data_IF_012831744301
#
_entry.id   IF_012831744301
#
_cell.length_a   1.000
_cell.length_b   1.000
_cell.length_c   1.000
_cell.angle_alpha   90.00
_cell.angle_beta   90.00
_cell.angle_gamma   90.00
#
_symmetry.space_group_name_H-M   'P 1'
#
loop_
_entity.id
_entity.type
_entity.pdbx_description
1 polymer ?
#
# COMPACT_ATOMS: atom_id res chain seq x y z
N UNK A 1 21.25 24.64 12.07
CA UNK A 1 20.72 25.68 10.55
C UNK A 1 21.00 25.18 9.90
N UNK A 2 19.75 23.66 9.07
CA UNK A 2 18.96 24.75 7.98
C UNK A 2 19.71 24.15 6.43
N UNK A 3 19.41 22.88 6.01
CA UNK A 3 19.60 21.70 4.75
C UNK A 3 18.53 22.81 4.05
N UNK A 4 18.96 23.16 3.10
CA UNK A 4 17.41 23.35 1.89
C UNK A 4 18.43 23.66 0.48
N UNK A 5 17.60 22.80 -0.21
CA UNK A 5 17.84 22.21 -1.76
C UNK A 5 19.26 21.58 -2.00
N UNK A 6 19.85 20.94 -3.19
CA UNK A 6 18.65 20.77 -4.35
C UNK A 6 19.00 19.37 -5.23
N UNK A 7 18.95 19.08 -5.90
CA UNK A 7 17.85 17.87 -6.79
C UNK A 7 18.93 16.54 -7.18
N UNK A 8 17.83 15.54 -7.24
CA UNK A 8 18.22 14.09 -7.61
C UNK A 8 18.32 13.88 -9.01
N UNK A 9 19.13 14.03 -10.15
CA UNK A 9 19.19 14.35 -11.46
C UNK A 9 19.33 12.86 -12.26
N UNK A 10 18.54 12.04 -12.12
CA UNK A 10 18.85 10.56 -12.44
C UNK A 10 17.42 10.68 -13.89
N UNK A 11 16.83 11.80 -14.15
CA UNK A 11 16.57 12.10 -15.31
C UNK A 11 17.48 12.83 -16.47
N UNK A 12 18.31 13.55 -16.12
CA UNK A 12 19.05 14.53 -17.14
C UNK A 12 19.86 13.70 -17.72
N UNK A 13 20.31 12.22 -17.59
CA UNK A 13 21.98 11.74 -18.14
C UNK A 13 22.79 12.30 -17.35
N UNK A 14 23.30 12.64 -16.16
CA UNK A 14 24.42 13.12 -15.70
C UNK A 14 24.96 11.82 -14.48
N UNK A 15 25.95 11.58 -14.14
CA UNK A 15 26.59 10.51 -13.85
C UNK A 15 26.59 10.66 -12.13
N UNK A 16 26.26 9.21 -11.92
CA UNK A 16 25.96 9.31 -10.18
C UNK A 16 27.38 9.62 -9.24
N UNK A 17 27.12 10.64 -8.83
CA UNK A 17 28.25 11.22 -7.89
C UNK A 17 28.17 9.94 -6.65
N UNK A 18 28.85 9.30 -6.71
CA UNK A 18 29.05 7.36 -5.38
C UNK A 18 29.85 8.49 -4.13
N UNK A 19 30.25 9.36 -4.07
CA UNK A 19 31.13 9.71 -3.29
C UNK A 19 29.90 10.97 -1.74
N UNK A 20 28.86 11.05 -2.38
CA UNK A 20 27.74 11.64 -1.34
C UNK A 20 27.10 10.57 -0.69
N UNK A 21 26.48 10.85 0.70
CA UNK A 21 26.16 9.98 1.24
C UNK A 21 24.56 9.87 1.36
N UNK A 22 24.65 8.88 0.80
CA UNK A 22 22.76 8.20 0.79
C UNK A 22 22.19 8.87 1.70
N UNK A 23 21.67 10.20 1.97
CA UNK A 23 21.15 10.34 3.31
C UNK A 23 19.42 9.95 2.71
N UNK A 24 19.48 8.53 4.19
CA UNK A 24 18.46 8.12 4.32
C UNK A 24 17.12 8.91 4.71
N UNK A 25 15.88 8.99 3.54
CA UNK A 25 14.85 9.45 4.00
C UNK A 25 14.17 9.24 5.08
N UNK A 26 14.44 7.90 5.28
CA UNK A 26 13.46 7.03 6.21
C UNK A 26 14.34 5.30 6.46
N UNK A 27 14.55 5.42 7.88
CA UNK A 27 15.25 4.38 8.40
C UNK A 27 14.74 2.61 7.23
N UNK A 28 13.60 2.30 7.05
CA UNK A 28 13.29 1.56 6.36
C UNK A 28 14.08 1.16 5.04
N UNK A 29 14.74 2.59 4.71
CA UNK A 29 15.67 2.16 3.38
C UNK A 29 16.92 1.93 3.81
N UNK A 30 17.44 2.27 4.88
CA UNK A 30 19.16 2.20 5.71
C UNK A 30 19.79 1.06 5.13
N UNK A 31 20.44 1.32 4.66
CA UNK A 31 21.18 -0.70 4.13
C UNK A 31 20.50 -1.76 3.71
N UNK A 32 19.65 -1.18 2.88
CA UNK A 32 18.68 -2.63 2.18
C UNK A 32 20.11 -3.54 1.00
N UNK A 33 19.78 -4.52 1.20
CA UNK A 33 20.61 -5.33 0.17
C UNK A 33 20.03 -5.47 -0.95
N UNK A 34 20.65 -4.67 -2.13
CA UNK A 34 20.32 -5.15 -3.80
C UNK A 34 19.09 -3.81 -4.09
N UNK A 35 18.75 -2.90 -3.21
CA UNK A 35 17.81 -1.93 -3.56
C UNK A 35 16.17 -2.89 -3.60
N UNK A 36 16.10 -3.19 -1.92
CA UNK A 36 15.07 -4.19 -2.32
C UNK A 36 13.54 -3.72 -2.00
N UNK A 37 13.93 -2.68 -1.30
CA UNK A 37 12.44 -1.34 -1.21
C UNK A 37 12.31 -0.77 -2.71
N UNK A 38 11.35 -0.93 -3.42
CA UNK A 38 11.27 -0.89 -4.68
C UNK A 38 10.03 0.56 -5.08
N UNK A 39 9.39 1.34 -4.23
CA UNK A 39 8.84 2.00 -3.74
C UNK A 39 8.36 2.22 -2.22
N UNK A 40 8.55 3.72 -2.14
CA UNK A 40 7.76 4.07 -0.55
C UNK A 40 7.29 5.59 -1.06
N UNK A 41 6.67 5.75 0.24
CA UNK A 41 5.84 6.91 0.43
C UNK A 41 5.18 7.65 1.70
N UNK A 42 5.45 8.52 1.89
CA UNK A 42 4.91 8.62 3.45
C UNK A 42 3.86 10.42 3.13
N UNK A 43 2.72 10.05 3.18
CA UNK A 43 1.91 11.20 3.19
C UNK A 43 2.12 12.54 3.92
N UNK A 44 2.67 12.08 5.27
CA UNK A 44 2.95 13.07 6.06
C UNK A 44 4.14 13.90 5.77
N UNK A 45 5.05 12.84 5.47
CA UNK A 45 6.21 13.46 4.97
C UNK A 45 6.24 14.39 3.50
N UNK A 46 6.59 15.73 4.11
CA UNK A 46 6.17 16.69 2.80
C UNK A 46 6.42 16.10 1.80
N UNK A 47 7.94 15.28 1.42
CA UNK A 47 8.69 14.80 0.25
C UNK A 47 8.16 14.19 -0.37
N UNK A 48 7.20 13.27 0.03
CA UNK A 48 6.43 12.20 -0.89
C UNK A 48 5.02 12.96 -1.54
N UNK A 49 4.17 14.30 -0.11
CA UNK A 49 3.19 14.96 -0.89
C UNK A 49 2.88 16.26 -0.11
N UNK A 50 3.21 17.20 -0.46
CA UNK A 50 2.76 17.36 -2.09
C UNK A 50 4.08 17.30 -3.23
N UNK A 51 5.02 17.01 -2.79
CA UNK A 51 6.13 16.80 -3.37
C UNK A 51 7.55 18.11 -3.14
N UNK A 52 8.78 17.85 -3.86
CA UNK A 52 9.21 19.14 -3.66
C UNK A 52 10.52 19.73 -2.52
N UNK A 53 11.26 20.21 -2.54
CA UNK A 53 11.79 20.61 -0.94
C UNK A 53 11.24 20.68 -0.05
N UNK A 54 12.00 20.33 0.96
CA UNK A 54 11.04 20.29 2.43
C UNK A 54 10.93 21.94 3.09
N UNK A 55 11.99 22.49 2.86
CA UNK A 55 11.77 24.17 3.14
C UNK A 55 11.42 25.54 2.22
N UNK A 56 11.22 25.42 1.52
CA UNK A 56 10.16 25.77 0.08
C UNK A 56 9.12 25.39 -0.17
N UNK A 57 8.60 24.40 0.32
CA UNK A 57 6.85 23.82 -0.90
C UNK A 57 6.05 24.41 0.22
N UNK A 58 4.94 24.26 -1.07
CA UNK A 58 3.55 24.82 -0.06
C UNK A 58 3.43 23.65 0.60
N UNK A 59 2.41 24.59 1.48
CA UNK A 59 1.48 23.50 2.69
C UNK A 59 0.55 22.27 1.72
N UNK A 60 0.24 21.27 2.87
CA UNK A 60 -0.01 20.29 1.74
C UNK A 60 -1.74 20.20 1.93
N UNK A 61 -1.94 19.75 0.80
CA UNK A 61 -3.32 19.98 0.50
C UNK A 61 -4.31 19.38 -0.30
N UNK A 62 -5.81 19.38 -0.55
CA UNK A 62 -6.45 18.58 -1.03
C UNK A 62 -5.99 18.27 -2.68
N UNK A 63 -5.64 16.78 -3.10
CA UNK A 63 -4.69 16.03 -3.89
C UNK A 63 -5.66 16.71 -5.25
N UNK A 64 -5.53 16.62 -6.14
CA UNK A 64 -6.18 16.90 -7.63
C UNK A 64 -6.17 15.32 -7.84
N UNK A 65 -6.97 14.95 -8.85
CA UNK A 65 -6.64 13.66 -9.26
C UNK A 65 -5.36 13.61 -10.67
N UNK A 66 -4.32 12.41 -10.52
CA UNK A 66 -3.06 12.70 -11.20
C UNK A 66 -1.65 13.07 -10.18
N UNK A 67 -2.45 13.56 -9.05
CA UNK A 67 -1.36 14.24 -8.57
C UNK A 67 -0.12 13.32 -7.78
N UNK A 68 0.83 13.77 -8.20
CA UNK A 68 2.29 12.78 -8.26
C UNK A 68 2.52 12.25 -6.73
N UNK A 69 3.02 10.96 -6.51
CA UNK A 69 3.37 10.76 -5.30
C UNK A 69 4.65 10.19 -5.40
N UNK A 70 5.71 10.91 -5.06
CA UNK A 70 6.91 11.11 -5.14
C UNK A 70 7.10 10.11 -3.71
N UNK A 71 8.22 9.16 -4.99
CA UNK A 71 8.87 7.52 -4.23
C UNK A 71 10.07 7.99 -3.16
N UNK A 72 10.08 8.30 -2.29
CA UNK A 72 11.17 8.24 -1.44
C UNK A 72 12.78 7.09 -2.14
N UNK A 73 12.39 6.25 -2.24
CA UNK A 73 13.33 5.37 -2.90
C UNK A 73 13.81 5.69 -4.35
N UNK A 74 13.37 6.61 -4.87
CA UNK A 74 13.73 7.25 -6.11
C UNK A 74 13.74 6.12 -7.46
N UNK A 75 13.27 4.98 -7.27
CA UNK A 75 13.22 4.23 -8.24
C UNK A 75 12.41 5.03 -9.90
N UNK A 76 10.53 5.06 -9.32
CA UNK A 76 9.84 5.51 -9.94
C UNK A 76 8.50 6.55 -9.08
N UNK A 77 7.89 7.59 -9.21
CA UNK A 77 7.01 8.15 -8.66
C UNK A 77 5.66 7.37 -9.00
N UNK A 78 4.68 7.38 -7.84
CA UNK A 78 3.68 7.41 -8.34
C UNK A 78 2.30 8.34 -8.63
N UNK A 79 1.30 7.93 -8.39
CA UNK A 79 0.18 8.69 -8.70
C UNK A 79 -0.97 8.70 -7.51
N UNK A 80 -1.32 9.48 -7.44
CA UNK A 80 -2.72 9.64 -6.97
C UNK A 80 -4.15 9.46 -7.27
N UNK A 81 -4.65 8.37 -8.24
CA UNK A 81 -5.94 8.57 -8.70
C UNK A 81 -7.02 8.83 -7.90
N UNK A 82 -7.98 9.45 -8.28
CA UNK A 82 -9.29 9.49 -7.09
C UNK A 82 -10.78 9.32 -8.78
N UNK A 83 -10.49 8.62 -9.49
CA UNK A 83 -11.78 8.49 -10.30
C UNK A 83 -12.87 7.84 -9.65
N UNK A 84 -14.00 8.82 -9.63
CA UNK A 84 -15.18 8.02 -9.16
C UNK A 84 -16.06 8.04 -10.53
N UNK A 85 -17.20 6.74 -10.44
CA UNK A 85 -17.55 6.82 -11.40
C UNK A 85 -18.92 7.00 -11.86
N UNK A 86 -19.19 7.82 -10.18
CA UNK A 86 -20.54 8.69 -10.12
C UNK A 86 -20.15 8.96 -8.81
N UNK A 87 -20.86 10.67 -8.73
CA UNK A 87 -21.37 11.25 -7.43
C UNK A 87 -20.57 11.50 -6.33
N UNK A 88 -19.23 11.20 -5.89
CA UNK A 88 -18.93 10.88 -4.43
C UNK A 88 -17.86 11.80 -3.92
N UNK A 89 -17.73 11.92 -3.25
CA UNK A 89 -16.67 12.58 -2.23
C UNK A 89 -15.09 12.31 -3.04
N UNK A 90 -14.71 14.03 -3.34
CA UNK A 90 -13.02 13.22 -3.65
C UNK A 90 -12.31 12.73 -2.40
N UNK A 91 -10.92 11.94 -2.10
CA UNK A 91 -10.11 12.14 -1.44
C UNK A 91 -9.81 13.51 -0.33
N UNK A 92 -9.69 13.59 0.55
CA UNK A 92 -9.06 14.68 0.83
C UNK A 92 -7.77 14.88 1.85
N UNK A 93 -7.14 15.90 2.05
CA UNK A 93 -5.70 15.51 2.71
C UNK A 93 -6.02 16.23 4.11
N UNK A 94 -5.86 15.49 4.91
CA UNK A 94 -6.14 15.91 6.66
C UNK A 94 -5.22 14.88 7.30
N UNK A 95 -4.59 15.66 8.62
CA UNK A 95 -3.72 15.11 9.79
C UNK A 95 -2.93 14.00 8.97
N UNK A 96 -1.85 14.55 7.93
CA UNK A 96 -0.59 13.59 7.53
C UNK A 96 -1.37 13.00 6.32
N UNK A 97 -2.71 12.37 6.01
CA UNK A 97 -2.94 11.14 5.38
C UNK A 97 -4.22 11.70 4.33
N UNK A 98 -4.39 10.78 3.41
CA UNK A 98 -5.07 10.65 2.53
C UNK A 98 -6.47 10.45 3.42
N UNK A 99 -7.57 10.74 3.02
CA UNK A 99 -8.77 10.51 3.96
C UNK A 99 -9.88 10.36 2.84
N UNK A 100 -10.69 8.72 2.99
CA UNK A 100 -11.26 8.40 1.90
C UNK A 100 -12.57 8.33 2.89
N UNK A 101 -13.41 8.93 3.60
CA UNK A 101 -14.19 9.65 4.43
C UNK A 101 -15.27 9.90 3.16
N UNK A 102 -16.29 8.96 2.62
CA UNK A 102 -17.65 9.84 2.16
C UNK A 102 -17.03 9.61 0.76
N UNK A 103 -16.08 8.66 0.78
CA UNK A 103 -15.73 8.28 -1.43
C UNK A 103 -16.37 7.13 -1.57
N UNK A 104 -16.92 7.39 -2.93
CA UNK A 104 -17.39 5.93 -3.17
C UNK A 104 -17.03 4.94 -3.79
N UNK A 105 -17.28 3.79 -3.96
CA UNK A 105 -16.81 2.96 -4.25
C UNK A 105 -16.28 2.71 -6.03
N UNK A 106 -15.19 3.32 -6.82
CA UNK A 106 -15.19 3.58 -7.68
C UNK A 106 -15.39 2.69 -8.98
N UNK A 107 -15.96 1.32 -8.74
CA UNK A 107 -17.03 0.81 -9.59
C UNK A 107 -18.32 0.94 -9.67
N UNK A 108 -18.53 1.52 -10.77
CA UNK A 108 -20.04 2.13 -11.50
C UNK A 108 -19.93 1.63 -12.52
N UNK A 109 -20.42 0.17 -12.94
CA UNK A 109 -20.33 -0.33 -13.93
C UNK A 109 -19.26 -1.93 -14.73
N UNK A 110 -19.29 -2.86 -13.97
CA UNK A 110 -18.70 -3.80 -14.68
C UNK A 110 -17.67 -4.27 -15.11
N UNK A 111 -17.56 -5.49 -14.83
CA UNK A 111 -17.03 -6.75 -15.68
C UNK A 111 -15.27 -5.66 -16.33
N UNK A 112 -14.55 -4.73 -16.03
CA UNK A 112 -13.38 -3.96 -16.82
C UNK A 112 -12.14 -4.40 -16.25
N UNK A 113 -11.30 -4.05 -17.27
CA UNK A 113 -9.83 -4.60 -17.24
C UNK A 113 -9.21 -3.38 -16.92
N UNK A 114 -9.59 -2.03 -16.28
CA UNK A 114 -8.69 -1.24 -15.44
C UNK A 114 -9.21 -0.97 -13.84
N UNK A 115 -7.46 -0.89 -13.30
CA UNK A 115 -8.16 -0.91 -11.98
C UNK A 115 -8.84 1.05 -12.01
N UNK A 116 -9.77 0.59 -11.47
CA UNK A 116 -10.54 1.50 -10.71
C UNK A 116 -10.30 1.80 -9.47
N UNK A 117 -9.24 2.43 -8.64
CA UNK A 117 -8.82 3.11 -7.37
C UNK A 117 -9.07 4.24 -6.91
N UNK A 118 -9.53 4.78 -5.94
CA UNK A 118 -9.23 5.94 -5.12
C UNK A 118 -7.69 5.61 -4.06
N UNK A 119 -6.98 5.80 -4.52
CA UNK A 119 -5.72 6.23 -3.91
C UNK A 119 -3.88 6.37 -4.69
N UNK A 120 -2.93 5.55 -3.80
CA UNK A 120 -1.59 5.59 -4.49
C UNK A 120 -1.83 4.60 -5.36
N UNK A 121 -1.69 4.63 -6.55
CA UNK A 121 -1.11 4.20 -7.93
C UNK A 121 0.14 4.22 -8.08
N UNK A 122 0.48 2.95 -7.82
CA UNK A 122 1.93 2.65 -7.54
C UNK A 122 2.79 1.93 -9.30
N UNK A 123 3.97 2.55 -9.30
CA UNK A 123 4.53 2.57 -11.05
C UNK A 123 4.25 1.13 -10.74
N UNK A 124 4.53 1.08 -12.19
CA UNK A 124 4.25 -0.82 -12.86
C UNK A 124 5.67 -1.45 -12.90
N UNK A 125 6.75 -0.76 -13.02
CA UNK A 125 7.89 -0.87 -12.39
C UNK A 125 8.03 -1.50 -10.94
N UNK A 126 7.52 -1.47 -10.52
CA UNK A 126 7.70 -2.60 -9.15
C UNK A 126 7.23 -3.72 -9.29
N UNK A 127 5.64 -3.86 -10.12
CA UNK A 127 5.14 -5.48 -10.21
C UNK A 127 6.17 -5.84 -11.35
N UNK A 128 6.88 -5.14 -12.14
CA UNK A 128 7.84 -6.21 -12.77
C UNK A 128 8.61 -6.28 -12.45
N UNK A 129 9.74 -5.40 -11.38
CA UNK A 129 10.54 -6.47 -10.58
C UNK A 129 10.34 -7.58 -9.89
N UNK A 130 9.00 -7.54 -9.24
CA UNK A 130 8.50 -8.71 -8.35
C UNK A 130 8.25 -9.73 -8.96
N UNK A 131 7.51 -9.64 -10.50
CA UNK A 131 7.22 -10.81 -11.04
C UNK A 131 8.72 -11.27 -11.85
N UNK A 132 9.43 -10.53 -12.26
CA UNK A 132 11.07 -11.06 -12.57
C UNK A 132 11.91 -11.98 -11.53
N UNK A 133 12.22 -12.61 -12.30
CA UNK A 133 12.91 -13.47 -11.27
C UNK A 133 14.35 -13.29 -10.63
N UNK A 134 14.47 -12.83 -9.71
CA UNK A 134 16.53 -12.76 -8.62
C UNK A 134 16.88 -13.31 -7.98
N UNK A 135 18.01 -14.16 -8.41
CA UNK A 135 18.56 -15.09 -7.76
C UNK A 135 17.71 -16.74 -7.84
N UNK A 136 17.00 -16.56 -8.50
CA UNK A 136 16.31 -17.63 -8.71
C UNK A 136 14.70 -17.82 -8.29
N UNK A 137 14.27 -16.38 -7.64
CA UNK A 137 13.09 -16.47 -6.73
C UNK A 137 12.28 -15.51 -7.53
N UNK A 138 11.19 -15.33 -7.57
CA UNK A 138 9.84 -14.43 -8.22
C UNK A 138 9.13 -14.40 -7.13
N UNK A 139 8.44 -13.60 -7.26
CA UNK A 139 7.16 -13.01 -6.50
C UNK A 139 7.51 -13.03 -4.73
N UNK A 140 8.50 -12.90 -4.53
CA UNK A 140 8.39 -12.62 -3.32
C UNK A 140 8.27 -11.10 -2.64
N UNK A 141 7.66 -10.77 -1.76
CA UNK A 141 7.28 -9.30 -1.75
C UNK A 141 6.87 -9.18 -0.24
N UNK A 142 6.95 -7.89 -0.13
CA UNK A 142 6.79 -7.04 1.18
C UNK A 142 5.89 -6.08 0.86
N UNK A 143 4.38 -5.97 1.27
CA UNK A 143 3.29 -4.78 1.32
C UNK A 143 3.40 -4.74 2.64
N UNK A 144 3.47 -3.35 2.83
CA UNK A 144 3.12 -2.86 3.96
C UNK A 144 2.55 -1.48 3.99
N UNK A 145 1.72 -0.75 4.79
CA UNK A 145 0.80 0.45 4.77
C UNK A 145 0.07 0.56 6.02
N UNK A 146 0.69 1.81 6.53
CA UNK A 146 -0.09 2.65 7.97
C UNK A 146 -1.41 3.33 7.63
N UNK A 147 -2.82 2.93 8.10
CA UNK A 147 -4.28 3.26 7.92
C UNK A 147 -4.53 3.36 9.45
N UNK A 148 -5.37 4.61 9.47
CA UNK A 148 -6.35 4.96 10.43
C UNK A 148 -7.17 4.04 10.03
N UNK A 149 -7.85 3.08 10.84
CA UNK A 149 -8.97 2.11 11.03
C UNK A 149 -10.16 3.40 11.60
N UNK A 150 -11.14 2.96 10.12
CA UNK A 150 -12.54 3.76 10.53
C UNK A 150 -12.74 3.16 12.55
N UNK A 151 -13.73 3.99 12.75
CA UNK A 151 -14.41 3.48 14.05
C UNK A 151 -15.35 2.13 13.92
N UNK A 152 -15.98 1.40 15.09
CA UNK A 152 -16.34 -0.09 14.71
C UNK A 152 -17.47 0.29 14.46
N UNK A 153 -18.35 1.27 14.70
CA UNK A 153 -19.70 1.57 13.64
C UNK A 153 -19.57 2.12 12.41
N UNK A 154 -18.56 2.38 11.78
CA UNK A 154 -18.33 3.04 10.74
C UNK A 154 -17.59 1.82 9.37
N UNK A 155 -17.54 0.78 10.70
CA UNK A 155 -17.05 -0.23 9.67
C UNK A 155 -17.49 -1.65 9.64
N UNK A 156 -19.16 -0.60 8.99
CA UNK A 156 -20.20 -1.85 8.72
C UNK A 156 -19.14 -2.43 7.02
N UNK A 157 -19.12 -3.86 7.45
CA UNK A 157 -18.22 -4.66 6.12
C UNK A 157 -19.22 -4.15 4.93
N UNK A 158 -20.23 -4.15 4.65
CA UNK A 158 -20.87 -4.12 3.32
C UNK A 158 -19.95 -3.83 2.13
N UNK A 159 -18.20 -3.13 2.41
CA UNK A 159 -17.70 -2.85 1.29
C UNK A 159 -16.25 -3.89 1.82
N UNK A 160 -15.52 -3.76 0.97
CA UNK A 160 -14.40 -4.72 0.67
C UNK A 160 -12.97 -3.53 -0.08
N UNK A 161 -12.09 -3.91 0.22
CA UNK A 161 -10.74 -3.52 -0.62
C UNK A 161 -10.11 -2.37 -0.25
N UNK A 162 -8.74 -2.49 -0.01
CA UNK A 162 -7.76 -1.71 0.34
C UNK A 162 -6.42 -1.91 -0.05
N UNK A 163 -6.32 -3.02 -1.00
CA UNK A 163 -4.59 -2.88 -1.35
C UNK A 163 -5.14 -4.10 -2.60
N UNK A 164 -5.00 -3.76 -3.93
CA UNK A 164 -5.03 -4.69 -4.86
C UNK A 164 -3.93 -4.55 -5.82
N UNK A 165 -3.42 -5.46 -6.46
CA UNK A 165 -2.04 -5.82 -7.44
C UNK A 165 -2.68 -6.38 -8.38
N UNK A 166 -3.62 -5.86 -9.43
CA UNK A 166 -4.22 -6.81 -9.58
C UNK A 166 -4.09 -6.37 -11.52
N UNK A 167 -4.53 -7.57 -12.33
CA UNK A 167 -4.23 -7.10 -13.90
C UNK A 167 -5.68 -6.32 -14.01
N UNK A 168 -7.12 -6.89 -13.60
CA UNK A 168 -8.18 -6.05 -14.04
C UNK A 168 -8.88 -5.99 -12.51
N UNK A 169 -10.04 -4.83 -12.47
CA UNK A 169 -10.70 -4.72 -11.06
C UNK A 169 -11.64 -5.81 -10.19
N UNK A 170 -11.62 -6.72 -11.16
CA UNK A 170 -12.50 -7.97 -10.72
C UNK A 170 -11.76 -9.11 -10.47
N UNK A 171 -11.52 -9.66 -9.22
CA UNK A 171 -11.26 -10.87 -8.95
C UNK A 171 -11.84 -11.85 -9.14
N UNK A 172 -12.60 -11.96 -9.81
CA UNK A 172 -13.33 -13.07 -10.87
C UNK A 172 -12.94 -13.09 -12.21
N UNK A 173 -12.46 -11.79 -13.05
CA UNK A 173 -11.84 -11.89 -14.61
C UNK A 173 -10.74 -11.94 -14.49
N UNK A 174 -9.55 -12.11 -13.65
CA UNK A 174 -8.03 -12.36 -14.13
C UNK A 174 -7.77 -12.42 -12.61
N UNK A 175 -6.64 -12.84 -12.48
CA UNK A 175 -5.80 -13.00 -11.36
C UNK A 175 -4.95 -11.92 -11.11
N UNK A 176 -4.71 -11.56 -9.75
CA UNK A 176 -3.80 -10.71 -8.83
C UNK A 176 -2.77 -11.46 -8.08
N UNK A 177 -1.64 -10.80 -8.41
CA UNK A 177 -1.01 -10.90 -7.34
C UNK A 177 -1.26 -11.50 -5.47
N UNK A 178 -1.87 -10.26 -5.69
CA UNK A 178 -2.32 -9.99 -4.09
C UNK A 178 -4.00 -9.18 -4.37
N UNK A 179 -4.69 -9.86 -3.42
CA UNK A 179 -5.83 -8.79 -3.09
C UNK A 179 -5.74 -8.66 -1.52
N UNK A 180 -5.91 -7.69 -1.12
CA UNK A 180 -6.19 -7.21 0.57
C UNK A 180 -7.02 -6.03 0.61
N UNK A 181 -8.31 -6.74 1.23
CA UNK A 181 -9.70 -5.94 2.00
C UNK A 181 -10.23 -6.47 3.66
N UNK A 182 -11.18 -5.57 3.57
CA UNK A 182 -12.46 -6.03 4.79
C UNK A 182 -12.83 -7.83 4.11
N UNK A 183 -13.23 -8.46 4.91
CA UNK A 183 -14.66 -9.45 4.33
C UNK A 183 -15.78 -8.54 4.50
N UNK A 184 -16.48 -9.32 3.80
CA UNK A 184 -17.79 -8.81 3.84
C UNK A 184 -19.00 -9.10 4.82
N UNK A 185 -20.30 -7.96 5.39
CA UNK A 185 -20.72 -8.29 5.84
C UNK A 185 -21.00 -8.37 7.79
N UNK A 186 -21.92 -7.99 8.11
CA UNK A 186 -21.77 -7.37 9.81
C UNK A 186 -21.43 -8.82 10.19
N UNK A 187 -21.11 -9.85 10.02
CA UNK A 187 -20.76 -11.09 11.13
C UNK A 187 -19.10 -10.88 11.06
N UNK A 188 -18.25 -10.10 9.93
CA UNK A 188 -17.30 -9.74 9.85
C UNK A 188 -16.24 -8.17 10.25
N UNK A 189 -16.93 -7.67 11.35
CA UNK A 189 -16.58 -6.30 11.20
C UNK A 189 -14.93 -6.09 11.55
N UNK A 190 -14.21 -5.60 11.04
CA UNK A 190 -12.99 -5.47 11.55
C UNK A 190 -11.85 -6.61 10.77
N UNK A 191 -12.65 -7.69 10.16
CA UNK A 191 -11.88 -8.86 9.52
C UNK A 191 -11.05 -8.32 8.37
N UNK A 192 -9.53 -8.47 8.58
CA UNK A 192 -8.82 -8.18 7.02
C UNK A 192 -9.13 -9.86 6.89
N UNK A 193 -8.71 -9.64 5.28
CA UNK A 193 -8.59 -10.77 4.30
C UNK A 193 -7.35 -10.39 3.51
N UNK A 194 -6.79 -11.53 2.90
CA UNK A 194 -5.55 -11.09 1.87
C UNK A 194 -5.72 -12.59 1.16
N UNK A 195 -5.87 -12.52 -0.35
CA UNK A 195 -6.25 -13.62 -0.92
C UNK A 195 -4.98 -13.43 -1.93
N UNK A 196 -4.70 -14.54 -2.33
CA UNK A 196 -3.57 -14.84 -4.10
C UNK A 196 -4.54 -15.64 -4.65
N UNK A 197 -4.04 -15.01 -5.54
CA UNK A 197 -4.76 -16.25 -7.30
C UNK A 197 -4.01 -16.35 -7.40
N UNK A 198 -3.94 -17.92 -8.37
CA UNK A 198 -3.22 -18.35 -9.23
C UNK A 198 -3.92 -18.20 -11.07
N UNK A 199 -5.15 -17.91 -10.78
CA UNK A 199 -6.10 -18.08 -12.18
C UNK A 199 -6.90 -16.94 -11.92
N UNK A 200 -8.11 -16.61 -12.92
CA UNK A 200 -8.78 -15.82 -12.39
C UNK A 200 -10.22 -16.94 -11.65
N UNK A 201 -10.82 -16.53 -10.73
CA UNK A 201 -11.73 -16.55 -10.07
C UNK A 201 -11.03 -17.84 -9.08
N UNK A 202 -9.30 -18.03 -9.03
CA UNK A 202 -9.34 -18.75 -7.90
C UNK A 202 -8.71 -18.71 -6.38
N UNK A 203 -8.93 -19.31 -5.71
CA UNK A 203 -8.13 -18.86 -4.33
C UNK A 203 -7.06 -19.95 -3.61
N UNK A 204 -5.87 -19.50 -3.99
CA UNK A 204 -4.98 -20.55 -3.56
C UNK A 204 -4.69 -20.60 -2.16
N UNK A 205 -4.87 -19.42 -1.32
CA UNK A 205 -4.58 -19.02 -0.37
C UNK A 205 -5.43 -18.32 0.01
N UNK A 206 -5.64 -18.07 1.53
CA UNK A 206 -6.26 -17.41 2.05
C UNK A 206 -6.23 -17.03 3.05
N UNK A 207 -5.53 -16.09 4.14
CA UNK A 207 -5.32 -15.48 5.34
C UNK A 207 -6.08 -14.43 5.80
N UNK A 208 -6.71 -14.53 7.02
CA UNK A 208 -7.49 -13.87 7.59
C UNK A 208 -7.07 -13.27 9.08
N UNK A 209 -6.83 -11.79 9.24
CA UNK A 209 -7.11 -11.83 10.93
C UNK A 209 -8.08 -10.78 11.05
N UNK A 210 -8.38 -10.28 12.33
CA UNK A 210 -9.48 -9.79 12.76
C UNK A 210 -9.34 -8.69 13.90
N UNK A 211 -9.76 -6.85 13.52
CA UNK A 211 -9.58 -6.07 13.94
C UNK A 211 -10.12 -6.43 16.32
N UNK A 212 -9.68 -6.10 16.75
CA UNK A 212 -9.95 -6.11 18.44
C UNK A 212 -10.80 -4.74 18.26
N UNK A 213 -12.18 -4.51 19.26
CA UNK A 213 -12.05 -3.27 19.61
C UNK A 213 -10.98 -2.01 19.59
N UNK A 214 -10.08 -2.28 20.45
CA UNK A 214 -9.07 -1.48 20.87
C UNK A 214 -8.52 -0.90 19.44
N UNK A 215 -8.33 -1.58 18.03
CA UNK A 215 -7.79 -1.31 16.96
C UNK A 215 -8.44 -0.23 16.20
N UNK A 216 -9.50 -0.11 16.61
CA UNK A 216 -11.07 0.58 15.35
C UNK A 216 -10.68 1.93 15.81
N UNK A 217 -10.64 3.19 14.73
CA UNK A 217 -10.30 4.66 15.15
C UNK A 217 -8.79 4.68 15.53
N UNK A 218 -8.18 3.73 15.36
CA UNK A 218 -6.62 3.74 15.51
C UNK A 218 -5.56 3.82 14.45
N UNK A 219 -4.46 4.30 14.63
CA UNK A 219 -3.55 4.10 13.14
C UNK A 219 -2.87 2.61 13.87
N UNK A 220 -3.24 1.69 12.16
CA UNK A 220 -2.37 0.20 12.22
C UNK A 220 -1.50 0.48 11.04
N UNK A 221 -0.25 -0.39 11.42
CA UNK A 221 0.15 -1.06 10.41
C UNK A 221 -0.73 -2.48 9.67
N UNK A 222 -0.82 -2.43 8.66
CA UNK A 222 -1.07 -3.77 7.68
C UNK A 222 0.22 -4.14 6.94
N UNK A 223 0.38 -5.00 6.93
CA UNK A 223 1.22 -5.78 6.11
C UNK A 223 0.53 -7.31 5.30
N UNK A 224 1.00 -7.64 4.32
CA UNK A 224 1.21 -9.10 3.43
C UNK A 224 2.38 -9.11 2.65
N UNK A 225 2.94 -10.59 2.82
CA UNK A 225 4.12 -10.72 2.27
C UNK A 225 4.43 -12.01 1.73
N UNK A 226 5.33 -12.58 0.75
CA UNK A 226 5.51 -13.80 0.13
C UNK A 226 7.01 -14.10 0.36
N UNK A 227 7.38 -15.09 0.87
CA UNK A 227 9.10 -15.16 0.87
C UNK A 227 9.39 -16.96 0.87
N UNK A 228 10.44 -17.43 0.64
CA UNK A 228 10.93 -18.26 0.48
C UNK A 228 10.68 -19.62 2.13
N UNK A 229 9.89 -19.08 2.92
CA UNK A 229 9.29 -19.57 4.01
C UNK A 229 7.59 -19.68 4.20
N UNK A 230 7.24 -18.83 3.89
CA UNK A 230 6.07 -18.75 3.67
C UNK A 230 5.25 -17.43 2.85
N UNK A 231 3.98 -17.17 3.12
CA UNK A 231 3.30 -16.33 3.14
C UNK A 231 2.25 -15.50 4.49
N UNK A 232 2.27 -14.18 4.53
CA UNK A 232 1.54 -13.71 5.69
C UNK A 232 0.44 -12.43 5.48
N UNK A 233 0.01 -12.48 6.42
CA UNK A 233 -0.88 -11.05 6.80
C UNK A 233 -0.88 -10.91 8.36
N UNK A 234 -0.36 -9.63 8.37
CA UNK A 234 -0.26 -8.42 10.04
C UNK A 234 -1.19 -7.78 10.13
N UNK A 235 -1.79 -7.47 11.14
CA UNK A 235 -2.52 -6.25 11.41
C UNK A 235 -1.57 -5.99 13.40
N UNK A 236 -1.16 -4.75 13.17
CA UNK A 236 -0.98 -3.96 14.29
C UNK A 236 -1.62 -2.40 14.65
N UNK A 237 -2.14 -1.94 15.59
CA UNK A 237 -2.33 -0.74 16.27
C UNK A 237 -1.34 -0.06 16.64
N UNK A 238 -0.96 1.07 15.79
CA UNK A 238 0.51 1.55 17.10
C UNK A 238 0.20 1.95 18.02
N UNK A 239 -1.21 2.28 18.52
CA UNK A 239 -1.88 3.31 19.92
C UNK A 239 -2.64 2.30 21.08
N UNK A 240 -3.11 1.08 20.77
CA UNK A 240 -4.00 0.22 21.54
C UNK A 240 -3.18 -0.63 22.70
N UNK A 241 -1.33 -0.86 22.05
CA UNK A 241 -0.86 -1.78 22.90
C UNK A 241 -0.79 -3.28 22.96
N UNK A 242 -1.96 -3.57 21.88
CA UNK A 242 -2.38 -4.96 21.74
C UNK A 242 -1.28 -5.41 20.79
N UNK A 243 -0.69 -6.92 20.95
CA UNK A 243 0.65 -7.74 19.87
C UNK A 243 -0.10 -7.29 18.71
N UNK A 244 0.86 -8.05 18.00
CA UNK A 244 0.13 -7.91 16.55
C UNK A 244 -0.21 -9.16 16.43
N UNK A 245 -1.28 -9.26 15.47
CA UNK A 245 -2.10 -10.13 15.14
C UNK A 245 -1.86 -10.80 13.86
N UNK A 246 -1.29 -11.92 13.16
CA UNK A 246 -0.30 -12.50 12.35
C UNK A 246 -1.15 -14.07 12.13
N UNK A 247 -1.51 -13.99 10.47
CA UNK A 247 -1.58 -15.33 10.36
C UNK A 247 -0.66 -15.76 9.07
N UNK A 248 -0.38 -16.72 8.76
CA UNK A 248 0.68 -17.42 7.42
C UNK A 248 0.34 -18.64 7.08
N UNK A 249 0.75 -18.90 6.25
CA UNK A 249 0.66 -20.07 5.39
C UNK A 249 1.57 -20.28 4.73
N UNK A 250 1.36 -21.83 3.93
CA UNK A 250 2.40 -22.50 2.96
C UNK A 250 3.08 -21.79 1.85
N UNK A 251 3.81 -21.34 1.44
CA UNK A 251 4.65 -21.02 0.27
C UNK A 251 4.02 -21.96 -0.98
N UNK A 252 2.65 -21.88 -1.58
CA UNK A 252 2.14 -22.42 -2.86
C UNK A 252 3.27 -21.77 -3.99
N UNK A 253 2.63 -22.19 -5.52
CA UNK A 253 3.29 -22.12 -6.47
C UNK A 253 3.10 -20.39 -6.99
N UNK A 254 3.97 -20.00 -7.89
CA UNK A 254 4.05 -18.44 -8.06
C UNK A 254 3.12 -18.47 -9.25
N UNK A 255 2.41 -17.53 -9.44
CA UNK A 255 1.64 -16.76 -10.47
C UNK A 255 2.32 -17.27 -11.87
N UNK A 256 2.06 -18.07 -12.86
CA UNK A 256 2.37 -18.20 -14.18
C UNK A 256 2.02 -17.03 -15.22
N UNK A 257 0.87 -15.97 -14.64
CA UNK A 257 0.27 -15.05 -15.66
C UNK A 257 1.48 -13.49 -14.81
N UNK A 258 1.64 -13.15 -16.28
CA UNK A 258 2.68 -11.78 -15.96
C UNK A 258 1.49 -10.54 -15.82
N UNK A 259 2.31 -9.98 -14.19
CA UNK A 259 1.05 -9.00 -13.70
C UNK A 259 2.27 -7.51 -14.03
N UNK A 260 3.43 -7.31 -14.69
CA UNK A 260 4.46 -6.65 -14.71
C UNK A 260 3.84 -5.55 -16.04
N UNK A 261 2.68 -5.40 -16.33
CA UNK A 261 2.27 -4.47 -17.15
C UNK A 261 0.91 -3.75 -16.05
N UNK A 262 1.02 -4.32 -15.24
CA UNK A 262 -0.83 -4.21 -14.39
C UNK A 262 -0.78 -3.31 -13.24
N UNK A 263 -1.77 -2.57 -12.89
CA UNK A 263 -1.94 -1.61 -11.77
C UNK A 263 -2.20 -1.69 -10.83
N UNK A 264 -1.32 -1.66 -9.74
CA UNK A 264 -1.43 -1.45 -8.36
C UNK A 264 -1.61 -0.27 -7.80
N UNK A 265 -2.43 -0.50 -6.54
CA UNK A 265 -2.82 0.78 -5.87
C UNK A 265 -2.94 0.37 -4.25
N UNK A 266 -3.10 1.11 -3.53
CA UNK A 266 -2.61 1.45 -1.99
C UNK A 266 -4.22 2.43 -1.58
N UNK A 267 -5.17 2.08 -1.15
CA UNK A 267 -6.03 2.81 -0.65
C UNK A 267 -7.32 2.11 -1.19
N UNK A 268 -8.85 3.01 -1.37
CA UNK A 268 -9.74 2.08 -1.83
C UNK A 268 -9.78 1.61 -2.92
N UNK A 269 -9.93 0.68 -3.41
CA UNK A 269 -9.63 -0.36 -4.46
C UNK A 269 -11.16 -0.84 -4.59
N UNK A 270 -11.38 -0.92 -6.17
CA UNK A 270 -12.76 -1.87 -6.54
C UNK A 270 -12.90 -3.38 -6.12
N UNK A 271 -11.71 -3.75 -5.85
CA UNK A 271 -11.11 -5.38 -5.92
C UNK A 271 -12.21 -6.04 -4.50
N UNK A 272 -13.19 -6.78 -4.76
CA UNK A 272 -14.19 -7.56 -3.69
C UNK A 272 -15.55 -6.66 -3.34
N UNK A 273 -15.28 -5.91 -3.97
CA UNK A 273 -17.03 -4.76 -4.02
C UNK A 273 -17.81 -5.24 -5.32
N UNK A 274 -18.98 -5.48 -4.43
CA UNK A 274 -20.16 -5.98 -5.44
C UNK A 274 -21.04 -4.51 -5.51
N UNK A 275 -20.93 -3.81 -4.70
CA UNK A 275 -21.89 -2.60 -4.62
C UNK A 275 -21.59 -1.42 -5.16
N UNK A 276 -22.16 -0.39 -6.41
CA UNK A 276 -21.99 0.87 -6.43
C UNK A 276 -22.76 1.35 -5.48
N UNK A 277 -22.17 2.94 -5.67
CA UNK A 277 -22.61 4.10 -4.69
C UNK A 277 -22.83 3.62 -3.02
N UNK A 278 -21.91 2.59 -2.26
CA UNK A 278 -21.97 2.81 -0.82
C UNK A 278 -20.78 3.26 -0.51
N UNK A 279 -20.93 4.55 0.41
CA UNK A 279 -19.60 5.48 0.62
C UNK A 279 -19.06 4.98 2.09
N UNK A 280 -17.38 4.77 1.67
CA UNK A 280 -16.97 4.57 2.27
C UNK A 280 -16.40 5.37 3.92
N UNK A 281 -16.30 5.30 5.25
CA UNK A 281 -16.41 6.04 6.15
C UNK A 281 -15.08 5.36 6.78
N UNK A 282 -14.50 6.71 7.33
CA UNK A 282 -13.28 6.81 8.60
C UNK A 282 -11.94 6.05 8.13
N UNK A 283 -11.76 5.51 6.77
CA UNK A 283 -10.40 4.97 6.77
C UNK A 283 -9.03 6.55 5.71
N UNK A 284 -7.79 6.57 6.56
CA UNK A 284 -7.21 7.32 6.04
C UNK A 284 -5.54 6.38 6.22
N UNK A 285 -5.50 6.81 4.52
CA UNK A 285 -4.28 6.05 4.25
C UNK A 285 -2.88 7.25 4.60
N UNK A 286 -1.89 6.63 5.08
CA UNK A 286 -0.53 7.54 5.63
C UNK A 286 0.86 7.17 4.81
N UNK A 287 1.07 5.75 5.16
CA UNK A 287 2.59 5.51 4.44
C UNK A 287 2.16 4.01 4.21
N UNK A 288 3.35 4.07 2.64
CA UNK A 288 3.21 2.27 2.25
C UNK A 288 4.17 2.32 1.45
N UNK A 289 4.89 0.87 1.69
CA UNK A 289 6.12 0.84 1.12
C UNK A 289 5.73 -0.36 0.53
N UNK A 290 7.02 -1.16 -0.31
CA UNK A 290 7.05 -1.88 -1.01
C UNK A 290 8.36 -2.46 -1.16
N UNK A 291 8.64 -4.18 -0.78
CA UNK A 291 9.89 -4.74 -1.41
C UNK A 291 9.63 -5.74 -1.58
N UNK A 292 10.70 -5.90 -2.52
CA UNK A 292 11.11 -7.07 -3.33
C UNK A 292 12.04 -7.85 -2.34
N UNK A 293 11.27 -8.81 -1.72
CA UNK A 293 12.10 -10.07 -0.74
C UNK A 293 13.22 -10.94 -1.42
N UNK A 294 12.68 -11.21 -2.84
CA UNK A 294 14.31 -11.56 -3.76
C UNK A 294 15.68 -10.96 -3.40
N UNK A 295 15.24 -9.51 -3.76
CA UNK A 295 16.33 -9.03 -3.19
C UNK A 295 16.77 -8.69 -2.56
N UNK A 296 16.10 -8.03 -1.39
CA UNK A 296 16.84 -7.68 -0.32
C UNK A 296 16.99 -8.70 1.45
N UNK A 297 16.49 -9.79 1.01
CA UNK A 297 16.75 -11.42 1.18
C UNK A 297 16.75 -10.79 3.14
N UNK A 298 15.64 -9.95 3.26
CA UNK A 298 15.36 -9.75 4.77
C UNK A 298 14.00 -10.78 5.08
N UNK A 299 14.44 -10.80 6.47
CA UNK A 299 13.14 -11.36 6.86
C UNK A 299 12.19 -10.11 6.91
N UNK A 300 10.37 -10.61 6.59
CA UNK A 300 9.77 -9.53 6.66
C UNK A 300 9.02 -9.17 7.92
N UNK A 301 9.04 -10.19 8.84
CA UNK A 301 8.72 -9.56 10.74
C UNK A 301 9.46 -9.07 10.79
N UNK A 302 10.76 -8.99 10.62
CA UNK A 302 11.58 -8.12 11.62
C UNK A 302 11.91 -6.61 10.68
N UNK A 303 11.96 -6.74 9.00
CA UNK A 303 11.20 -4.96 9.00
C UNK A 303 10.38 -4.99 9.24
N UNK A 304 9.09 -5.34 9.51
CA UNK A 304 8.17 -4.89 9.60
C UNK A 304 7.97 -4.48 11.64
N UNK A 305 8.68 -4.94 12.30
CA UNK A 305 8.94 -4.43 13.30
C UNK A 305 10.01 -3.59 13.89
N UNK A 306 10.67 -3.51 12.88
CA UNK A 306 11.61 -2.42 12.90
C UNK A 306 11.42 -0.73 12.59
N UNK A 307 10.30 -1.48 11.02
CA UNK A 307 9.39 -0.12 10.72
C UNK A 307 8.46 0.46 11.24
N UNK A 308 7.75 -0.66 12.17
CA UNK A 308 7.17 -0.28 13.32
C UNK A 308 7.41 0.78 14.40
N UNK A 309 8.38 0.24 14.98
CA UNK A 309 8.90 1.05 16.13
C UNK A 309 9.37 2.37 16.06
N UNK A 310 9.90 2.58 14.18
CA UNK A 310 10.80 4.02 13.81
C UNK A 310 9.45 4.52 13.74
N UNK A 311 8.10 4.36 13.18
CA UNK A 311 6.68 5.19 13.35
C UNK A 311 6.38 5.40 14.56
N UNK A 312 6.36 4.31 15.21
CA UNK A 312 5.41 4.63 16.69
C UNK A 312 6.07 5.77 17.27
N UNK A 313 7.73 5.80 17.12
CA UNK A 313 8.81 7.11 17.87
C UNK A 313 8.83 8.46 17.21
N UNK A 314 8.22 8.41 15.88
CA UNK A 314 8.08 9.61 15.65
C UNK A 314 6.98 10.46 15.70
N UNK A 315 5.76 9.65 15.86
CA UNK A 315 4.71 10.68 16.58
C UNK A 315 3.86 11.24 15.35
N UNK A 316 4.48 11.47 14.17
CA UNK A 316 3.76 11.94 13.12
C UNK A 316 2.41 12.18 12.24
N UNK A 317 2.03 11.24 13.35
CA UNK A 317 0.16 10.65 12.40
C UNK A 317 -0.49 11.23 13.46
N UNK A 318 -0.61 12.64 13.67
CA UNK A 318 -1.53 12.95 14.75
C UNK A 318 -2.62 13.74 14.14
#
# INVERSE_FOLDING_TARGET
MAAIGVPNLKATGVAEDVTRPKRWRDATLKDVPNDGVRFMFDLAFPWSYPGGDPATRPAAGNPSNGAIIYDMTEHANGRLDQIAASGGALVTYAGGGFDYTGTENPLTGGAGTTASAKGVIIPASVLADIFAAYGGASQHYLLCMYVKLASKANMDNTQAGLITIASDDAYNAAPSMINLGFQLGAVNVGRLQVRRQTGAGTVETSMTVKADDGDFGTICQIAAWRNAAGQGLRLRSLTSGLPAKTATAALGPNNSQDFSAKSFAMGRTGAFSSNAGDMFNGFRLYRGFIENLARSGRDPLAVLDADYATVQARGDFA
#
